data_IF_039757527682
#
_entry.id   IF_039757527682
#
_cell.length_a   1.000
_cell.length_b   1.000
_cell.length_c   1.000
_cell.angle_alpha   90.00
_cell.angle_beta   90.00
_cell.angle_gamma   90.00
#
_symmetry.space_group_name_H-M   'P 1'
#
loop_
_entity.id
_entity.type
_entity.pdbx_description
1 polymer ?
#
# COMPACT_ATOMS: atom_id res chain seq x y z
N UNK A 1 -94.33 -15.09 -40.68
CA UNK A 1 -92.99 -16.16 -40.51
C UNK A 1 -91.71 -15.97 -39.88
N UNK A 2 -91.68 -16.44 -38.80
CA UNK A 2 -90.93 -17.81 -38.37
C UNK A 2 -89.49 -17.68 -38.72
N UNK A 3 -88.36 -17.47 -37.71
CA UNK A 3 -88.05 -18.02 -36.28
C UNK A 3 -86.82 -18.76 -36.97
N UNK A 4 -85.59 -18.16 -36.44
CA UNK A 4 -85.00 -19.28 -35.16
C UNK A 4 -83.72 -18.45 -34.56
N UNK A 5 -82.96 -19.17 -32.96
CA UNK A 5 -82.05 -19.00 -33.15
C UNK A 5 -81.06 -19.79 -32.80
N UNK A 6 -80.02 -19.60 -32.64
CA UNK A 6 -78.65 -19.49 -32.17
C UNK A 6 -77.53 -19.22 -31.31
N UNK A 7 -77.83 -20.07 -30.30
CA UNK A 7 -77.08 -19.03 -29.44
C UNK A 7 -74.89 -20.23 -29.43
N UNK A 8 -73.92 -19.54 -29.12
CA UNK A 8 -72.79 -20.29 -29.17
C UNK A 8 -72.17 -19.46 -27.83
N UNK A 9 -71.37 -19.79 -27.35
CA UNK A 9 -70.96 -19.68 -25.64
C UNK A 9 -69.92 -20.58 -25.99
N UNK A 10 -68.44 -20.14 -26.61
CA UNK A 10 -66.85 -19.91 -25.50
C UNK A 10 -65.91 -19.04 -25.67
N UNK A 11 -64.90 -18.75 -24.81
CA UNK A 11 -64.30 -19.87 -23.81
C UNK A 11 -62.97 -19.09 -23.30
N UNK A 12 -62.79 -17.61 -22.54
CA UNK A 12 -61.12 -18.22 -21.73
C UNK A 12 -60.21 -19.02 -21.92
N UNK A 13 -59.29 -18.29 -22.98
CA UNK A 13 -58.51 -18.75 -23.30
C UNK A 13 -57.12 -17.59 -22.94
N UNK A 14 -57.25 -16.45 -22.85
CA UNK A 14 -56.12 -15.35 -22.80
C UNK A 14 -55.51 -15.60 -21.05
N UNK A 15 -56.03 -15.73 -20.28
CA UNK A 15 -56.20 -15.47 -18.71
C UNK A 15 -55.30 -16.39 -18.08
N UNK A 16 -55.11 -18.09 -18.88
CA UNK A 16 -54.65 -19.02 -18.15
C UNK A 16 -53.03 -18.97 -17.87
N UNK A 17 -52.93 -18.78 -19.50
CA UNK A 17 -51.60 -18.89 -20.02
C UNK A 17 -50.75 -17.73 -19.21
N UNK A 18 -51.22 -16.31 -19.29
CA UNK A 18 -50.49 -15.03 -18.85
C UNK A 18 -50.32 -15.38 -17.32
N UNK A 19 -51.20 -16.45 -16.42
CA UNK A 19 -51.28 -16.81 -15.25
C UNK A 19 -50.11 -17.84 -15.12
N UNK A 20 -49.92 -18.69 -15.81
CA UNK A 20 -48.87 -19.61 -16.03
C UNK A 20 -47.92 -19.51 -16.06
N UNK A 21 -47.35 -18.14 -17.06
CA UNK A 21 -46.44 -17.68 -17.69
C UNK A 21 -45.49 -17.05 -16.19
N UNK A 22 -46.56 -15.97 -15.32
CA UNK A 22 -46.24 -15.64 -14.23
C UNK A 22 -45.76 -15.90 -12.99
N UNK A 23 -46.34 -17.67 -12.59
CA UNK A 23 -45.65 -18.49 -11.86
C UNK A 23 -45.06 -19.10 -12.21
N UNK A 24 -44.20 -19.29 -13.70
CA UNK A 24 -42.92 -20.05 -13.75
C UNK A 24 -41.59 -19.10 -13.34
N UNK A 25 -42.12 -17.82 -14.07
CA UNK A 25 -41.06 -16.76 -14.04
C UNK A 25 -40.97 -16.51 -12.17
N UNK A 26 -41.88 -16.76 -11.19
CA UNK A 26 -41.65 -16.63 -10.02
C UNK A 26 -41.01 -17.29 -9.12
N UNK A 27 -41.00 -18.86 -9.56
CA UNK A 27 -40.34 -20.18 -9.27
C UNK A 27 -39.42 -20.00 -9.44
N UNK A 28 -38.97 -19.70 -10.63
CA UNK A 28 -37.10 -19.45 -11.39
C UNK A 28 -36.65 -18.06 -10.64
N UNK A 29 -37.14 -17.22 -10.02
CA UNK A 29 -36.45 -16.23 -9.68
C UNK A 29 -36.05 -16.76 -7.96
N UNK A 30 -36.91 -17.40 -7.12
CA UNK A 30 -37.39 -17.80 -5.67
C UNK A 30 -36.26 -18.89 -5.53
N UNK A 31 -35.92 -20.04 -6.62
CA UNK A 31 -35.13 -21.27 -6.80
C UNK A 31 -33.36 -20.36 -6.54
N UNK A 32 -33.36 -19.42 -7.26
CA UNK A 32 -32.27 -19.00 -7.58
C UNK A 32 -31.86 -17.87 -6.90
N UNK A 33 -32.29 -17.17 -6.13
CA UNK A 33 -32.35 -16.52 -4.60
C UNK A 33 -31.93 -17.58 -3.25
N UNK A 34 -32.39 -18.81 -3.87
CA UNK A 34 -32.12 -19.84 -2.68
C UNK A 34 -30.83 -20.57 -2.84
N UNK A 35 -30.24 -20.47 -4.06
CA UNK A 35 -29.14 -21.43 -4.38
C UNK A 35 -27.74 -20.46 -3.71
N UNK A 36 -28.14 -18.67 -4.33
CA UNK A 36 -27.09 -17.93 -4.30
C UNK A 36 -26.72 -17.78 -2.40
N UNK A 37 -27.97 -17.80 -1.66
CA UNK A 37 -27.86 -17.98 0.12
C UNK A 37 -27.44 -18.90 0.36
N UNK A 38 -27.42 -20.53 -0.04
CA UNK A 38 -26.83 -21.42 0.65
C UNK A 38 -25.15 -21.86 0.11
N UNK A 39 -25.03 -20.87 -1.23
CA UNK A 39 -23.35 -20.84 -1.65
C UNK A 39 -22.63 -19.95 -0.68
N UNK A 40 -22.98 -18.64 -0.40
CA UNK A 40 -22.87 -17.62 0.85
C UNK A 40 -22.80 -18.52 1.83
N UNK A 41 -23.48 -18.75 2.79
CA UNK A 41 -23.67 -19.31 3.85
C UNK A 41 -22.45 -20.75 3.93
N UNK A 42 -22.11 -21.41 2.85
CA UNK A 42 -21.64 -22.11 2.42
C UNK A 42 -19.80 -21.97 2.78
N UNK A 43 -19.87 -20.79 1.74
CA UNK A 43 -18.14 -20.19 2.02
C UNK A 43 -17.80 -19.47 3.09
N UNK A 44 -18.63 -18.83 3.97
CA UNK A 44 -18.87 -18.14 5.59
C UNK A 44 -17.79 -19.46 6.70
N UNK A 45 -18.61 -20.66 6.54
CA UNK A 45 -18.57 -21.93 7.48
C UNK A 45 -17.05 -22.24 6.95
N UNK A 46 -16.71 -22.11 5.84
CA UNK A 46 -15.11 -22.55 5.01
C UNK A 46 -14.14 -22.12 5.86
N UNK A 47 -14.06 -20.53 5.63
CA UNK A 47 -13.11 -19.68 6.17
C UNK A 47 -13.13 -19.29 7.87
N UNK A 48 -14.10 -20.18 8.13
CA UNK A 48 -14.28 -19.35 9.81
C UNK A 48 -13.78 -20.55 10.22
N UNK A 49 -13.60 -21.99 10.06
CA UNK A 49 -13.16 -23.13 10.15
C UNK A 49 -11.81 -23.33 9.47
N UNK A 50 -11.37 -22.95 8.46
CA UNK A 50 -9.49 -22.54 8.47
C UNK A 50 -8.93 -21.60 9.23
N UNK A 51 -9.58 -20.15 9.65
CA UNK A 51 -9.04 -19.40 10.72
C UNK A 51 -9.13 -19.96 12.31
N UNK A 52 -10.38 -20.88 12.73
CA UNK A 52 -9.76 -21.52 14.09
C UNK A 52 -8.97 -22.38 13.71
N UNK A 53 -8.84 -23.50 13.19
CA UNK A 53 -7.57 -24.42 12.26
C UNK A 53 -6.23 -23.73 12.20
N UNK A 54 -6.14 -22.57 12.22
CA UNK A 54 -4.82 -21.69 12.17
C UNK A 54 -4.44 -21.15 13.49
N UNK A 55 -5.09 -20.49 14.14
CA UNK A 55 -5.69 -20.26 15.45
C UNK A 55 -5.00 -21.27 16.16
N UNK A 56 -5.79 -22.53 16.70
CA UNK A 56 -5.21 -23.83 17.08
C UNK A 56 -3.73 -24.55 16.62
N UNK A 57 -3.40 -24.23 15.89
CA UNK A 57 -2.08 -24.50 14.98
C UNK A 57 -1.30 -23.49 15.80
N UNK A 58 -0.99 -22.21 15.32
CA UNK A 58 -0.18 -21.38 16.49
C UNK A 58 -0.34 -20.85 17.70
N UNK A 59 -1.17 -21.97 18.69
CA UNK A 59 -1.00 -22.25 19.92
C UNK A 59 -0.24 -23.23 19.92
N UNK A 60 -0.41 -23.92 19.30
CA UNK A 60 0.62 -25.13 19.62
C UNK A 60 1.75 -25.16 19.62
N UNK A 61 1.94 -24.20 18.45
CA UNK A 61 3.61 -24.24 17.75
C UNK A 61 4.02 -22.67 18.92
N UNK A 62 3.36 -22.22 19.83
CA UNK A 62 3.75 -21.11 20.61
C UNK A 62 4.00 -22.16 22.21
N UNK A 63 3.37 -23.18 22.63
CA UNK A 63 3.80 -24.42 23.37
C UNK A 63 4.53 -25.26 23.21
N UNK A 64 5.19 -24.90 22.11
CA UNK A 64 6.01 -26.05 21.73
C UNK A 64 7.38 -24.78 21.88
N UNK A 65 7.29 -23.86 21.78
CA UNK A 65 8.77 -23.47 21.56
C UNK A 65 9.05 -22.57 23.35
N UNK A 66 7.81 -22.83 24.05
CA UNK A 66 8.18 -22.88 25.35
C UNK A 66 8.70 -23.78 26.65
N UNK A 67 9.05 -24.90 25.69
CA UNK A 67 9.22 -26.32 26.91
C UNK A 67 10.98 -26.52 26.20
N UNK A 68 11.61 -25.57 25.23
CA UNK A 68 12.87 -26.16 24.79
C UNK A 68 14.03 -25.09 25.90
N UNK A 69 13.19 -23.71 26.47
CA UNK A 69 13.95 -23.01 27.04
C UNK A 69 14.23 -23.22 28.33
N UNK A 70 13.48 -24.50 29.06
CA UNK A 70 13.79 -24.61 30.58
C UNK A 70 14.93 -25.79 30.95
N UNK A 71 16.08 -25.75 30.06
CA UNK A 71 17.44 -26.73 30.02
C UNK A 71 18.86 -25.94 29.90
N UNK A 72 18.86 -25.14 30.82
CA UNK A 72 20.71 -25.06 30.48
C UNK A 72 20.70 -24.03 31.96
N UNK A 73 20.62 -24.12 33.57
CA UNK A 73 21.35 -23.29 33.98
C UNK A 73 22.67 -23.18 34.91
N UNK A 74 23.63 -22.13 34.80
CA UNK A 74 24.13 -21.73 35.94
C UNK A 74 25.23 -22.22 36.15
N UNK A 75 26.28 -21.84 35.37
CA UNK A 75 27.89 -21.54 36.51
C UNK A 75 28.34 -20.51 35.39
N UNK A 76 29.10 -18.94 36.12
CA UNK A 76 29.56 -18.96 37.48
C UNK A 76 31.06 -18.81 37.64
N UNK A 77 31.49 -17.37 37.92
CA UNK A 77 32.81 -16.54 37.92
C UNK A 77 33.91 -16.60 36.73
N UNK A 78 34.68 -15.55 37.06
CA UNK A 78 35.54 -14.72 38.01
C UNK A 78 36.57 -13.81 37.19
N UNK A 79 37.43 -13.11 36.85
CA UNK A 79 38.13 -11.94 37.58
C UNK A 79 39.57 -12.59 36.89
N UNK A 80 40.23 -12.07 35.88
CA UNK A 80 42.05 -11.46 36.07
C UNK A 80 42.88 -10.83 35.28
N UNK A 81 43.81 -10.31 35.75
CA UNK A 81 44.44 -8.67 35.32
C UNK A 81 45.64 -9.54 34.67
N UNK A 82 46.30 -8.67 34.09
CA UNK A 82 47.58 -7.92 33.28
C UNK A 82 48.31 -8.38 33.04
N UNK A 83 49.51 -8.10 31.92
CA UNK A 83 50.59 -8.21 30.92
C UNK A 83 51.50 -8.59 30.84
N UNK A 84 52.08 -8.54 29.69
CA UNK A 84 53.21 -8.45 28.68
C UNK A 84 54.12 -8.63 27.69
N UNK A 85 54.86 -7.86 26.93
CA UNK A 85 55.73 -7.91 25.88
C UNK A 85 55.72 -8.69 24.71
N UNK A 86 56.49 -7.89 23.88
CA UNK A 86 57.53 -8.85 22.66
C UNK A 86 57.21 -8.61 21.47
N UNK A 87 57.22 -7.47 20.56
CA UNK A 87 58.40 -7.06 19.58
C UNK A 87 58.44 -8.64 18.61
N UNK A 88 58.81 -8.08 17.42
CA UNK A 88 59.75 -6.67 16.19
C UNK A 88 59.95 -6.95 15.35
N UNK A 89 60.21 -5.86 14.41
CA UNK A 89 61.02 -6.22 12.90
C UNK A 89 60.61 -6.52 11.94
N UNK A 90 60.16 -5.88 10.58
CA UNK A 90 60.98 -5.57 9.45
C UNK A 90 60.92 -5.83 8.17
N UNK A 91 61.49 -5.52 7.15
CA UNK A 91 61.58 -4.23 6.37
C UNK A 91 61.84 -4.47 5.02
N UNK A 92 61.48 -3.26 4.43
CA UNK A 92 62.06 -3.10 3.11
C UNK A 92 61.07 -3.40 1.80
N UNK A 93 61.19 -2.92 0.72
CA UNK A 93 61.62 -1.93 0.10
C UNK A 93 61.21 -1.98 -1.80
N UNK A 94 61.50 -0.61 -2.06
CA UNK A 94 61.47 -0.12 -3.50
C UNK A 94 60.55 -0.93 -5.20
N UNK A 95 60.45 0.23 -5.82
CA UNK A 95 60.12 -0.13 -7.13
C UNK A 95 59.55 1.07 -7.75
N UNK A 96 59.92 1.74 -8.58
CA UNK A 96 59.16 3.02 -9.41
C UNK A 96 59.70 2.39 -10.61
N UNK A 97 58.51 3.76 -11.29
CA UNK A 97 58.13 4.05 -12.30
C UNK A 97 57.54 2.74 -13.69
N UNK A 98 56.30 3.63 -13.73
CA UNK A 98 56.16 3.72 -15.53
C UNK A 98 54.87 4.65 -15.72
N UNK A 99 54.64 6.14 -16.72
CA UNK A 99 54.08 6.92 -17.39
C UNK A 99 53.66 5.89 -18.51
N UNK A 100 52.61 5.98 -18.92
CA UNK A 100 51.84 6.01 -20.37
C UNK A 100 50.85 7.34 -20.29
N UNK A 101 51.38 8.22 -21.31
CA UNK A 101 50.75 9.35 -21.86
C UNK A 101 49.38 8.39 -22.79
N UNK A 102 48.59 8.68 -23.22
CA UNK A 102 47.67 8.43 -24.63
C UNK A 102 46.83 9.73 -24.96
N UNK A 103 47.26 10.21 -26.33
CA UNK A 103 46.95 11.18 -27.03
C UNK A 103 44.90 11.33 -26.98
N UNK A 104 44.26 12.39 -26.57
CA UNK A 104 43.03 12.89 -26.95
C UNK A 104 43.00 13.60 -28.67
N UNK A 105 42.51 12.85 -29.34
CA UNK A 105 42.32 13.81 -30.75
C UNK A 105 41.15 14.36 -31.17
N UNK A 106 41.42 15.72 -31.71
CA UNK A 106 40.54 16.27 -32.06
C UNK A 106 39.34 15.79 -32.93
N UNK A 107 37.81 16.77 -33.06
CA UNK A 107 37.35 16.61 -33.48
C UNK A 107 36.98 17.80 -33.56
N UNK A 108 36.41 18.58 -35.42
CA UNK A 108 35.76 19.68 -34.95
C UNK A 108 34.38 20.65 -34.69
N UNK A 109 34.46 22.13 -34.47
CA UNK A 109 33.60 22.30 -34.11
C UNK A 109 33.09 22.63 -35.41
N UNK A 110 31.59 22.67 -35.63
CA UNK A 110 30.96 23.21 -37.50
C UNK A 110 29.37 23.84 -36.54
N UNK A 111 29.48 25.62 -36.51
CA UNK A 111 28.60 26.28 -36.87
C UNK A 111 26.92 25.30 -37.03
N UNK A 112 26.41 26.10 -36.55
CA UNK A 112 24.72 26.33 -36.57
C UNK A 112 23.69 27.48 -35.62
N UNK A 113 23.28 28.61 -36.21
CA UNK A 113 22.46 29.29 -36.93
C UNK A 113 21.72 29.43 -35.75
N UNK A 114 21.69 30.93 -35.39
CA UNK A 114 20.86 32.05 -34.78
C UNK A 114 19.59 32.11 -35.49
N UNK A 115 18.31 31.93 -35.37
CA UNK A 115 17.13 32.65 -35.30
C UNK A 115 16.54 33.14 -34.89
N UNK A 116 16.17 34.47 -34.67
CA UNK A 116 15.32 35.69 -34.13
C UNK A 116 13.67 34.99 -34.42
N UNK A 117 13.26 35.52 -33.29
CA UNK A 117 11.59 35.18 -33.61
C UNK A 117 10.94 37.02 -34.05
N UNK A 118 10.15 36.77 -34.96
CA UNK A 118 9.24 37.78 -35.57
C UNK A 118 8.19 38.96 -34.58
N UNK A 119 7.79 39.78 -34.81
CA UNK A 119 6.91 40.70 -33.48
C UNK A 119 5.64 40.71 -33.75
N UNK A 120 5.29 40.88 -32.06
CA UNK A 120 4.16 41.08 -32.19
C UNK A 120 3.36 42.33 -32.39
N UNK A 121 2.19 42.53 -33.02
CA UNK A 121 1.12 43.12 -33.49
C UNK A 121 -0.07 43.16 -32.86
N UNK A 122 -0.96 44.16 -32.79
CA UNK A 122 -2.11 44.63 -31.49
C UNK A 122 -3.87 44.30 -32.06
N UNK A 123 -4.27 43.93 -31.24
CA UNK A 123 -5.94 44.01 -31.07
C UNK A 123 -6.14 44.51 -31.77
N UNK A 124 -7.69 43.98 -32.65
CA UNK A 124 -8.39 44.47 -32.66
C UNK A 124 -9.86 43.94 -32.19
N UNK A 125 -10.69 44.83 -31.43
CA UNK A 125 -11.95 44.64 -30.50
C UNK A 125 -13.15 44.30 -31.16
N UNK A 126 -13.76 43.51 -31.17
CA UNK A 126 -15.24 43.43 -30.99
C UNK A 126 -16.46 43.35 -29.53
N UNK A 127 -17.81 43.80 -29.77
CA UNK A 127 -18.13 44.15 -28.45
C UNK A 127 -18.64 43.98 -27.38
N UNK A 128 -18.71 44.35 -26.23
CA UNK A 128 -19.27 44.05 -24.87
C UNK A 128 -20.85 44.08 -25.07
N UNK A 129 -21.56 42.98 -24.79
CA UNK A 129 -23.16 42.99 -24.61
C UNK A 129 -22.38 42.80 -22.54
N UNK A 130 -23.13 44.12 -22.43
CA UNK A 130 -23.42 43.46 -20.76
C UNK A 130 -25.11 42.92 -20.49
N UNK A 131 -24.53 41.77 -19.78
CA UNK A 131 -25.74 40.89 -19.87
C UNK A 131 -25.84 40.99 -18.04
N UNK A 132 -26.24 41.81 -17.37
CA UNK A 132 -26.08 41.32 -15.44
C UNK A 132 -27.29 40.27 -15.64
N UNK A 133 -26.80 39.16 -15.20
CA UNK A 133 -27.58 37.62 -14.38
C UNK A 133 -26.67 37.41 -13.47
N UNK A 134 -26.81 37.69 -12.18
CA UNK A 134 -26.12 36.89 -11.31
C UNK A 134 -26.38 35.60 -11.22
N UNK A 135 -25.35 34.77 -11.43
CA UNK A 135 -25.51 33.53 -11.07
C UNK A 135 -25.64 32.97 -9.78
N UNK A 136 -26.69 32.05 -9.64
CA UNK A 136 -26.66 31.67 -8.54
C UNK A 136 -25.55 30.85 -7.50
N UNK A 137 -24.65 31.28 -6.46
CA UNK A 137 -24.00 30.55 -6.00
C UNK A 137 -24.25 29.61 -5.08
N UNK A 138 -23.80 28.28 -5.83
CA UNK A 138 -23.79 26.90 -5.00
C UNK A 138 -22.75 27.24 -3.68
N UNK A 139 -23.40 26.47 -3.00
CA UNK A 139 -22.65 26.80 -1.46
C UNK A 139 -21.62 26.29 -1.15
N UNK A 140 -20.55 27.47 -1.20
CA UNK A 140 -19.22 27.24 -1.54
C UNK A 140 -18.77 26.56 0.26
N UNK A 141 -18.84 25.55 0.03
CA UNK A 141 -18.11 25.04 1.43
C UNK A 141 -16.55 25.14 1.14
N UNK A 142 -15.84 26.43 2.33
CA UNK A 142 -14.40 27.14 1.99
C UNK A 142 -13.95 25.63 2.13
N UNK A 143 -13.31 24.99 0.61
CA UNK A 143 -11.90 24.52 0.62
C UNK A 143 -10.85 24.20 1.25
N UNK A 144 -10.86 23.70 2.56
CA UNK A 144 -9.11 24.08 3.23
C UNK A 144 -8.17 23.52 2.33
N UNK A 145 -7.16 24.66 2.12
CA UNK A 145 -5.98 24.32 0.95
C UNK A 145 -5.10 23.14 1.44
N UNK A 146 -5.72 22.07 2.14
CA UNK A 146 -5.07 21.19 2.75
C UNK A 146 -4.53 19.72 2.27
N UNK A 147 -3.27 19.33 2.39
CA UNK A 147 -3.72 17.92 1.64
C UNK A 147 -4.12 16.96 1.83
N UNK A 148 -4.86 16.16 1.11
CA UNK A 148 -5.90 14.83 1.04
C UNK A 148 -5.30 14.25 2.22
N UNK A 149 -6.02 13.54 3.51
CA UNK A 149 -5.77 12.65 4.89
C UNK A 149 -4.54 11.72 4.55
N UNK A 150 -4.66 10.38 3.39
CA UNK A 150 -4.14 10.04 2.61
C UNK A 150 -3.01 10.26 1.56
N UNK A 151 -2.71 11.64 1.66
CA UNK A 151 -2.29 11.97 0.18
C UNK A 151 -2.83 11.65 -0.91
N UNK A 152 -1.94 11.91 -2.29
CA UNK A 152 -2.19 11.62 -3.84
C UNK A 152 -1.74 10.30 -3.96
N UNK A 153 -1.96 9.15 -4.06
CA UNK A 153 -1.27 8.07 -4.94
C UNK A 153 -1.28 7.62 -6.47
N UNK A 154 -0.09 6.60 -6.55
CA UNK A 154 -0.12 5.95 -7.77
C UNK A 154 -0.64 4.71 -7.74
N UNK A 155 -1.82 4.18 -8.33
CA UNK A 155 -2.18 2.91 -8.04
C UNK A 155 -1.33 2.06 -9.03
N UNK A 156 -0.73 0.77 -8.91
CA UNK A 156 -0.35 -0.19 -9.75
C UNK A 156 -0.84 -1.56 -8.73
N UNK A 157 -0.56 -2.60 -9.85
CA UNK A 157 -0.64 -4.12 -9.77
C UNK A 157 0.24 -4.70 -9.89
N UNK A 158 0.50 -5.78 -9.22
CA UNK A 158 1.66 -6.84 -8.92
C UNK A 158 2.37 -6.88 -10.84
N UNK A 159 1.15 -6.91 -11.55
CA UNK A 159 2.03 -7.12 -13.02
C UNK A 159 2.58 -5.82 -14.01
N UNK A 160 2.02 -4.46 -13.11
CA UNK A 160 2.45 -3.18 -13.55
C UNK A 160 3.84 -3.22 -13.59
N UNK A 161 4.28 -2.51 -14.80
CA UNK A 161 5.55 -1.59 -14.62
C UNK A 161 5.87 -0.97 -13.01
N UNK A 162 7.15 -0.85 -12.95
CA UNK A 162 7.41 0.57 -11.76
C UNK A 162 7.41 1.78 -12.12
N UNK A 163 6.62 2.37 -11.43
CA UNK A 163 6.65 3.89 -12.17
C UNK A 163 8.11 4.83 -12.22
N UNK A 164 8.20 5.61 -13.14
CA UNK A 164 9.36 6.50 -12.95
C UNK A 164 9.66 7.66 -12.06
N UNK A 165 11.13 7.84 -11.61
CA UNK A 165 11.36 8.92 -10.46
C UNK A 165 10.13 9.88 -9.90
N UNK A 166 10.07 10.39 -11.08
CA UNK A 166 9.04 11.65 -11.52
C UNK A 166 7.49 11.56 -10.60
N UNK A 167 7.04 10.04 -11.12
CA UNK A 167 5.89 9.75 -10.22
C UNK A 167 5.63 8.76 -8.80
N UNK A 168 6.84 8.29 -8.54
CA UNK A 168 7.24 7.64 -7.44
C UNK A 168 7.73 8.63 -6.21
N UNK A 169 8.31 9.62 -6.56
CA UNK A 169 9.25 10.66 -5.43
C UNK A 169 10.47 9.55 -4.78
N UNK A 170 11.31 9.80 -4.58
CA UNK A 170 12.87 9.76 -3.66
C UNK A 170 12.06 8.54 -2.44
N UNK A 171 13.12 7.26 -2.53
CA UNK A 171 12.64 6.26 -1.61
C UNK A 171 12.80 6.91 -0.62
N UNK A 172 12.02 6.50 0.37
CA UNK A 172 11.85 6.14 2.33
C UNK A 172 13.13 5.73 2.81
N UNK A 173 13.97 4.38 2.58
CA UNK A 173 14.71 3.83 3.10
C UNK A 173 15.35 2.91 2.11
N UNK A 174 16.59 1.83 2.26
CA UNK A 174 16.75 1.08 2.08
C UNK A 174 16.81 -0.23 2.48
N UNK A 175 17.02 -1.28 1.78
CA UNK A 175 16.68 -2.62 2.22
C UNK A 175 18.09 -2.52 2.80
N UNK A 176 18.31 -4.27 3.35
CA UNK A 176 19.16 -4.94 4.12
C UNK A 176 20.77 -5.08 3.20
N UNK A 177 20.86 -4.65 2.07
CA UNK A 177 21.75 -4.41 1.60
C UNK A 177 22.18 -2.93 1.38
N UNK A 178 21.38 -2.46 1.94
CA UNK A 178 22.21 -0.58 1.95
C UNK A 178 21.85 0.49 0.31
N UNK A 179 21.21 -1.26 -0.42
CA UNK A 179 21.45 -0.06 -1.52
C UNK A 179 19.94 -0.38 -2.53
N UNK A 180 18.81 -1.10 -2.39
CA UNK A 180 17.76 -1.48 -2.62
C UNK A 180 16.85 -0.56 -2.36
N UNK A 181 16.00 0.46 -3.29
CA UNK A 181 15.44 1.66 -2.47
C UNK A 181 14.01 0.94 -2.14
N UNK A 182 13.70 1.54 -1.34
CA UNK A 182 12.17 0.75 -0.58
C UNK A 182 11.40 1.97 -0.56
N UNK A 183 9.81 1.89 -0.58
CA UNK A 183 9.16 3.03 -0.93
C UNK A 183 7.87 2.77 0.30
N UNK A 184 7.47 3.62 0.40
CA UNK A 184 5.49 3.55 1.02
C UNK A 184 4.23 3.07 0.19
N UNK A 185 3.22 2.58 0.39
CA UNK A 185 1.88 2.29 -0.16
C UNK A 185 1.15 1.62 0.54
N UNK A 186 0.20 1.19 -0.16
CA UNK A 186 -1.08 0.35 0.83
C UNK A 186 -1.58 -0.28 -0.46
N UNK A 187 -1.43 -1.66 0.36
CA UNK A 187 -1.89 -2.83 -0.55
C UNK A 187 -3.85 -2.78 -0.12
N UNK A 188 -4.36 -3.18 -1.24
CA UNK A 188 -6.08 -3.28 -1.19
C UNK A 188 -6.17 -5.00 -0.91
N UNK A 189 -6.87 -5.28 0.32
CA UNK A 189 -7.71 -6.93 0.28
C UNK A 189 -8.74 -6.49 0.13
N UNK A 190 -9.64 -7.69 0.20
CA UNK A 190 -11.12 -7.92 0.22
C UNK A 190 -11.89 -6.55 0.75
N UNK A 191 -11.21 -6.51 2.33
CA UNK A 191 -12.14 -5.87 3.32
C UNK A 191 -11.46 -4.62 4.01
N UNK A 192 -10.50 -4.43 3.42
CA UNK A 192 -9.15 -4.06 4.70
C UNK A 192 -7.89 -2.78 3.52
N UNK A 193 -7.58 -2.22 3.79
CA UNK A 193 -6.75 -1.45 3.24
C UNK A 193 -5.48 -1.62 3.92
N UNK A 194 -3.94 -1.87 3.75
CA UNK A 194 -2.77 -1.97 4.71
C UNK A 194 -1.46 -1.34 4.18
N UNK A 195 -1.16 -0.12 4.99
CA UNK A 195 0.15 0.25 4.96
C UNK A 195 1.44 -1.29 4.32
N UNK A 196 1.89 -0.68 3.69
CA UNK A 196 2.84 -2.03 2.99
C UNK A 196 4.39 -1.40 2.24
N UNK A 197 5.70 -2.07 2.41
CA UNK A 197 6.68 -1.76 2.07
C UNK A 197 6.68 -2.12 0.39
N UNK A 198 7.45 -1.32 -0.24
CA UNK A 198 7.09 -1.25 -1.58
C UNK A 198 9.18 -1.62 -2.32
N UNK A 199 9.28 -2.51 -2.58
CA UNK A 199 10.42 -2.42 -3.67
C UNK A 199 10.59 -2.82 -4.85
N UNK A 200 11.13 -2.47 -6.01
CA UNK A 200 10.92 -3.06 -6.90
C UNK A 200 12.02 -4.10 -7.76
N UNK A 201 12.40 -4.61 -6.20
CA UNK A 201 13.46 -6.12 -6.06
C UNK A 201 13.04 -6.64 -5.56
N UNK A 202 11.48 -6.49 -5.12
CA UNK A 202 10.64 -7.37 -4.17
C UNK A 202 10.32 -8.66 -5.31
N UNK A 203 9.57 -9.77 -5.29
CA UNK A 203 8.38 -10.68 -5.76
C UNK A 203 7.77 -10.77 -4.82
N UNK A 204 6.30 -10.66 -4.90
CA UNK A 204 5.87 -9.52 -5.44
C UNK A 204 6.68 -7.84 -5.11
N UNK A 205 6.29 -7.12 -5.60
CA UNK A 205 7.00 -5.65 -5.55
C UNK A 205 6.57 -5.27 -4.07
N UNK A 206 5.04 -5.39 -3.52
CA UNK A 206 4.58 -5.39 -2.34
C UNK A 206 4.81 -5.96 -1.32
N UNK A 207 5.21 -5.84 -0.26
CA UNK A 207 5.06 -6.80 1.17
C UNK A 207 4.22 -6.10 2.52
N UNK A 208 3.59 -6.87 2.83
CA UNK A 208 2.47 -6.24 3.66
C UNK A 208 2.99 -7.05 5.58
N UNK A 209 2.77 -6.74 6.48
CA UNK A 209 2.72 -6.84 7.63
C UNK A 209 1.69 -7.59 7.88
N UNK A 210 0.91 -8.75 8.05
CA UNK A 210 -0.04 -9.45 8.51
C UNK A 210 0.08 -10.80 8.42
N UNK A 211 -1.09 -10.87 9.24
CA UNK A 211 -1.44 -12.50 10.13
C UNK A 211 0.22 -12.92 10.82
N UNK A 212 0.98 -12.29 11.15
CA UNK A 212 2.27 -12.45 11.94
C UNK A 212 3.65 -12.98 10.88
N UNK A 213 3.12 -12.67 9.29
CA UNK A 213 3.96 -12.98 8.51
C UNK A 213 4.59 -11.60 7.39
N UNK A 214 5.50 -11.63 6.57
CA UNK A 214 5.90 -10.99 5.79
C UNK A 214 5.30 -11.60 4.94
N UNK A 215 3.39 -10.59 4.01
CA UNK A 215 2.70 -11.07 2.82
C UNK A 215 3.11 -10.39 1.64
N UNK A 216 3.54 -11.60 1.18
CA UNK A 216 3.64 -10.95 -0.37
C UNK A 216 2.11 -10.67 -0.92
N UNK A 217 2.03 -9.34 -1.39
CA UNK A 217 0.72 -8.71 -1.57
C UNK A 217 0.68 -8.86 -3.37
N UNK A 218 -0.19 -9.49 -4.05
CA UNK A 218 -0.90 -9.88 -5.17
C UNK A 218 -2.27 -9.41 -5.73
N UNK A 219 -2.01 -8.02 -6.28
CA UNK A 219 -3.42 -7.41 -6.74
C UNK A 219 -2.54 -6.11 -6.81
N UNK A 220 -3.80 -5.19 -6.57
CA UNK A 220 -3.67 -3.65 -6.41
C UNK A 220 -3.49 -2.74 -5.46
N UNK A 221 -2.77 -2.11 -5.19
CA UNK A 221 -2.06 -1.37 -4.40
C UNK A 221 -1.64 0.26 -4.65
N UNK A 222 -1.21 0.70 -3.96
CA UNK A 222 -1.35 2.50 -4.22
C UNK A 222 -0.23 3.21 -3.20
N UNK A 223 0.59 3.51 -4.24
CA UNK A 223 2.19 3.67 -4.07
C UNK A 223 1.36 5.42 -3.54
N UNK A 224 2.20 5.65 -2.55
CA UNK A 224 2.65 7.08 -1.70
C UNK A 224 3.61 7.52 -2.43
N UNK A 225 3.92 8.84 -2.99
CA UNK A 225 4.78 9.20 -3.20
C UNK A 225 5.35 10.39 -1.85
N UNK A 226 6.53 9.83 -1.47
CA UNK A 226 7.69 10.48 -0.44
C UNK A 226 7.59 12.07 -0.98
N UNK A 227 7.20 13.36 0.01
CA UNK A 227 7.57 14.42 -0.61
C UNK A 227 7.58 15.27 0.34
N UNK A 228 9.71 15.24 0.83
CA UNK A 228 9.89 16.29 1.82
C UNK A 228 9.60 16.84 2.19
N UNK A 229 9.29 18.08 1.49
CA UNK A 229 8.48 19.08 1.52
C UNK A 229 7.46 19.55 2.45
N UNK A 230 6.61 18.26 2.34
CA UNK A 230 4.96 18.08 2.62
C UNK A 230 5.04 16.83 3.86
N UNK A 231 5.78 16.22 3.92
CA UNK A 231 5.88 15.49 4.50
C UNK A 231 7.05 15.12 5.85
N UNK A 232 6.47 14.65 7.22
CA UNK A 232 7.81 13.76 7.92
C UNK A 232 7.42 12.95 8.24
N UNK A 233 8.38 12.36 8.99
CA UNK A 233 8.74 11.12 9.78
C UNK A 233 8.44 11.97 11.41
N UNK A 234 7.90 11.51 11.89
CA UNK A 234 7.73 11.90 13.57
C UNK A 234 8.31 10.91 15.01
N UNK A 235 8.85 10.65 15.65
CA UNK A 235 8.93 9.46 16.50
C UNK A 235 7.45 10.03 17.55
N UNK A 236 7.43 7.80 17.71
CA UNK A 236 6.23 7.91 18.82
C UNK A 236 6.64 6.35 19.34
N UNK A 237 5.72 6.25 20.00
CA UNK A 237 5.56 4.84 20.34
C UNK A 237 3.88 4.48 21.05
N UNK A 238 4.05 3.29 21.33
CA UNK A 238 2.85 2.71 21.66
C UNK A 238 1.50 2.54 20.82
N UNK A 239 1.54 3.00 20.09
CA UNK A 239 0.61 3.18 19.31
C UNK A 239 0.31 4.90 18.93
N UNK A 240 0.88 5.44 19.61
CA UNK A 240 0.18 7.00 19.76
C UNK A 240 0.43 8.02 18.20
N UNK A 241 -0.57 8.49 17.96
CA UNK A 241 -0.44 9.74 17.78
C UNK A 241 0.40 10.93 18.05
N UNK A 242 1.35 11.46 17.71
CA UNK A 242 2.27 12.84 18.35
C UNK A 242 1.24 13.86 18.36
N UNK A 243 1.20 14.80 19.83
CA UNK A 243 0.31 15.31 19.61
C UNK A 243 0.52 17.03 18.80
N UNK A 244 -0.60 17.04 18.31
CA UNK A 244 -0.41 18.50 17.23
C UNK A 244 -0.34 17.80 15.85
N UNK A 245 -0.17 16.70 15.65
CA UNK A 245 0.76 16.02 14.36
C UNK A 245 -0.67 15.23 13.88
N UNK A 246 -0.76 15.66 12.05
CA UNK A 246 -1.61 15.35 11.32
C UNK A 246 -0.92 13.77 10.55
N UNK A 247 -1.11 12.38 10.72
CA UNK A 247 -0.69 11.44 10.59
C UNK A 247 -1.31 11.32 9.37
N UNK A 248 -0.50 10.55 8.26
CA UNK A 248 -0.86 9.96 6.97
C UNK A 248 -1.45 8.76 6.95
N UNK A 249 -2.95 9.49 6.41
CA UNK A 249 -3.90 7.58 6.88
C UNK A 249 -3.18 7.00 5.21
N UNK A 250 -3.05 5.84 6.06
CA UNK A 250 -2.36 4.41 5.38
C UNK A 250 -3.80 3.10 5.14
N UNK A 251 -4.35 3.28 5.50
CA UNK A 251 -5.39 2.87 4.74
C UNK A 251 -6.40 2.19 6.64
N UNK A 252 -7.02 1.42 6.98
CA UNK A 252 -8.05 0.30 7.46
C UNK A 252 -7.76 -0.91 7.69
N UNK A 253 -7.94 -1.34 9.34
CA UNK A 253 -8.18 -3.25 9.56
C UNK A 253 -9.77 -3.56 9.06
N UNK A 254 -10.01 -3.97 8.99
CA UNK A 254 -11.40 -5.25 8.80
C UNK A 254 -12.43 -4.41 9.81
N UNK A 255 -12.38 -4.25 10.87
CA UNK A 255 -13.09 -3.49 11.96
C UNK A 255 -13.30 -2.25 11.82
N UNK A 256 -12.71 -1.66 10.57
CA UNK A 256 -12.65 -0.11 10.13
C UNK A 256 -11.50 0.85 11.39
N UNK A 257 -10.78 0.24 12.06
CA UNK A 257 -9.49 0.47 12.56
C UNK A 257 -8.83 1.03 12.19
N UNK A 258 -8.51 2.30 11.93
CA UNK A 258 -7.35 3.81 10.93
C UNK A 258 -5.88 2.75 11.42
N UNK A 259 -5.26 2.72 9.92
CA UNK A 259 -4.08 2.24 9.62
C UNK A 259 -3.16 3.63 8.90
N UNK A 260 -2.27 3.94 9.79
CA UNK A 260 -0.93 4.82 9.19
C UNK A 260 0.58 4.18 8.86
N UNK A 261 1.14 5.09 8.28
CA UNK A 261 2.20 4.74 7.52
C UNK A 261 3.39 5.07 8.91
N UNK A 262 4.06 3.91 9.19
CA UNK A 262 5.54 3.62 10.37
C UNK A 262 6.61 3.64 9.80
N UNK A 263 7.54 3.80 10.02
CA UNK A 263 8.97 3.41 10.23
C UNK A 263 9.77 2.80 11.04
N UNK A 264 10.03 1.35 10.97
CA UNK A 264 10.57 1.28 12.78
C UNK A 264 12.28 0.62 12.09
N UNK A 265 13.20 0.62 13.05
CA UNK A 265 14.98 0.68 13.10
C UNK A 265 14.74 -1.53 12.92
N UNK A 266 14.73 -2.05 12.23
CA UNK A 266 15.50 -3.50 12.18
C UNK A 266 16.88 -3.54 12.40
N UNK A 267 17.44 -3.70 13.65
CA UNK A 267 19.10 -3.99 13.34
C UNK A 267 19.91 -2.99 12.79
N UNK A 268 19.45 -1.40 12.22
CA UNK A 268 20.23 -0.82 11.60
C UNK A 268 19.42 -0.40 10.42
N UNK A 269 18.53 -1.01 10.19
CA UNK A 269 17.44 -0.92 8.56
C UNK A 269 16.33 -0.64 8.94
N UNK A 270 16.19 0.99 8.20
CA UNK A 270 14.68 1.26 8.38
C UNK A 270 13.64 0.51 7.79
N UNK A 271 12.82 0.04 7.91
CA UNK A 271 11.91 -0.63 7.40
C UNK A 271 10.81 0.20 7.31
N UNK A 272 9.81 0.13 6.48
CA UNK A 272 7.99 0.10 6.49
C UNK A 272 7.24 -0.41 6.76
N UNK A 273 5.97 0.22 7.75
CA UNK A 273 5.41 -1.15 7.47
C UNK A 273 3.68 0.14 8.60
N UNK A 274 2.72 -0.51 9.22
CA UNK A 274 1.45 -0.30 9.61
C UNK A 274 2.10 0.22 11.54
N UNK A 275 0.70 1.06 11.15
CA UNK A 275 0.75 1.51 12.88
C UNK A 275 -0.71 1.97 13.13
N UNK A 276 -1.39 2.03 14.23
CA UNK A 276 -2.62 2.59 14.76
C UNK A 276 -2.91 2.58 16.02
N UNK A 277 -3.65 3.46 16.80
CA UNK A 277 -3.58 3.70 17.86
C UNK A 277 -4.09 2.30 18.43
N UNK A 278 -5.10 1.22 17.88
CA UNK A 278 -5.10 -0.35 18.71
C UNK A 278 -4.38 -0.96 18.12
N UNK A 279 -3.20 -0.59 17.34
CA UNK A 279 -2.41 -2.07 17.28
C UNK A 279 -0.99 -1.83 18.65
N UNK A 280 -1.15 -0.67 19.06
CA UNK A 280 0.04 -0.48 20.36
C UNK A 280 1.31 -0.76 19.94
N UNK A 281 1.44 -0.43 18.38
CA UNK A 281 3.07 -0.38 17.97
C UNK A 281 3.33 0.18 16.52
N UNK A 282 3.76 -0.56 15.88
CA UNK A 282 4.55 -0.15 14.58
C UNK A 282 4.69 -2.04 14.06
N UNK A 283 3.91 -2.49 13.12
CA UNK A 283 4.06 -3.55 12.61
C UNK A 283 5.07 -3.57 11.05
N UNK A 284 6.05 -4.44 10.92
CA UNK A 284 6.70 -4.02 9.82
C UNK A 284 7.00 -5.90 9.01
N UNK A 285 7.49 -5.79 7.75
CA UNK A 285 8.01 -6.30 6.84
C UNK A 285 9.25 -6.57 6.90
N UNK A 286 9.56 -7.76 7.94
CA UNK A 286 11.06 -7.99 7.55
C UNK A 286 11.82 -9.74 7.67
N UNK A 287 12.41 -10.18 7.01
CA UNK A 287 12.99 -11.61 7.10
C UNK A 287 12.31 -12.49 7.23
N UNK A 288 10.99 -12.15 6.20
CA UNK A 288 9.89 -13.02 6.15
C UNK A 288 8.61 -13.07 7.13
N UNK A 289 8.90 -12.01 8.07
CA UNK A 289 8.26 -12.26 9.50
C UNK A 289 7.60 -10.62 9.54
N UNK A 290 6.20 -10.79 10.08
CA UNK A 290 5.75 -9.53 11.14
C UNK A 290 6.48 -9.53 11.82
N UNK A 291 7.35 -8.16 12.40
CA UNK A 291 7.85 -7.40 13.30
C UNK A 291 7.18 -6.75 13.66
N UNK A 292 7.14 -6.65 15.70
CA UNK A 292 6.61 -5.55 16.10
C UNK A 292 7.39 -4.62 16.92
N UNK A 293 7.44 -3.12 16.56
CA UNK A 293 8.35 -2.35 17.86
C UNK A 293 7.20 -1.28 18.35
N UNK A 294 7.62 -1.10 19.73
CA UNK A 294 7.15 0.08 20.60
C UNK A 294 7.52 1.20 20.09
N UNK A 295 8.88 1.46 19.84
CA UNK A 295 9.33 3.05 19.21
C UNK A 295 9.72 2.82 17.97
N UNK A 296 8.97 3.54 17.09
CA UNK A 296 9.07 3.81 15.77
C UNK A 296 9.24 5.29 15.40
N UNK A 297 8.63 5.40 13.77
CA UNK A 297 8.09 6.80 13.33
C UNK A 297 7.01 6.70 12.61
N UNK A 298 6.41 8.03 12.82
CA UNK A 298 4.98 7.75 12.17
C UNK A 298 4.88 8.82 11.12
N UNK A 299 4.63 8.99 9.89
CA UNK A 299 4.46 9.58 8.82
C UNK A 299 3.56 10.90 8.90
N UNK A 300 3.91 12.38 8.84
CA UNK A 300 2.99 12.70 9.29
C UNK A 300 3.17 13.95 8.13
N UNK A 301 2.26 15.24 7.69
CA UNK A 301 1.95 16.13 7.24
C UNK A 301 2.63 17.25 7.59
N UNK A 302 3.42 18.17 7.05
CA UNK A 302 4.45 19.72 7.47
C UNK A 302 2.82 20.24 7.65
#
# INVERSE_FOLDING_TARGET
MSSDSESYSSGSGGSRKLKLKKKKEKRVHEGKEKKEKRDHEGHDKKDKKEKEKMEKKQEKEAKKHHHDQATHGFVGSSVGHGPVHGAALGSGAGGEYFSSSTTASMFPAHTQGVSEPPPYAPSSGFPQVNLATKPAQLPTSPMSNTAPPSGFRVPLHTDSDFPPPAQRGPPVAYDADGASPIFIGSALFDSSVHPCKIGPHLQPHAAVPYGGVEYGHNGRYDLLPFVPEQMEWVHTSYGQIPPGRRPIEGGYEDNGGKLYHALANVNGVNVPGKTGEHLGGANVSFGGQELAYQEYQILCWK
#
